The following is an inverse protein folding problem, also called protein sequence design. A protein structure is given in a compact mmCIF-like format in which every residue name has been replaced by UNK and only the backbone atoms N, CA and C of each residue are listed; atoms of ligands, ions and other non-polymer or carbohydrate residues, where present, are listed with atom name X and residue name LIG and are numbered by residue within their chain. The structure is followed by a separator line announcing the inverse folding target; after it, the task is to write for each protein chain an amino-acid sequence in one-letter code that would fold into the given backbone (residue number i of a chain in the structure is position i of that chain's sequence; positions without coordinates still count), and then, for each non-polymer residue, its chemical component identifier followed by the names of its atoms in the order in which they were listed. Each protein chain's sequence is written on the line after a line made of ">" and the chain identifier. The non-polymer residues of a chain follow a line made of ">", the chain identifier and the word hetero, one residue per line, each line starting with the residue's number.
data_IF_105190636581
#
_entry.id   IF_105190636581
#
_cell.length_a   1.000
_cell.length_b   1.000
_cell.length_c   1.000
_cell.angle_alpha   90.00
_cell.angle_beta   90.00
_cell.angle_gamma   90.00
#
_symmetry.space_group_name_H-M   'P 1'
#
loop_
_entity.id
_entity.type
_entity.pdbx_description
1 polymer ?
#
# COMPACT_ATOMS: atom_id res chain seq x y z
N UNK A 1 2.73 29.01 -26.84
CA UNK A 1 1.22 28.47 -26.09
C UNK A 1 1.79 28.06 -24.70
N UNK A 2 2.00 29.15 -23.34
CA UNK A 2 2.27 28.29 -22.62
C UNK A 2 0.90 27.76 -21.53
N UNK A 3 1.42 26.37 -20.84
CA UNK A 3 0.47 25.92 -20.49
C UNK A 3 0.91 26.82 -18.89
N UNK A 4 -0.16 27.45 -17.96
CA UNK A 4 0.03 27.91 -16.34
C UNK A 4 0.41 26.53 -16.05
N UNK A 5 1.77 26.41 -15.02
CA UNK A 5 2.39 25.49 -14.24
C UNK A 5 1.29 25.18 -13.04
N UNK A 6 0.52 24.44 -12.26
CA UNK A 6 -0.08 24.74 -11.46
C UNK A 6 1.02 24.67 -10.03
N UNK A 7 0.81 25.54 -8.98
CA UNK A 7 1.51 26.27 -7.94
C UNK A 7 1.05 25.42 -7.04
N UNK A 8 -0.18 24.47 -6.61
CA UNK A 8 -0.80 23.76 -5.87
C UNK A 8 0.62 22.33 -5.72
N UNK A 9 0.54 21.87 -4.48
CA UNK A 9 1.64 20.48 -4.44
C UNK A 9 0.46 19.25 -5.18
N UNK A 10 1.49 18.57 -6.17
CA UNK A 10 0.75 17.88 -6.68
C UNK A 10 -0.22 16.35 -5.70
N UNK A 11 -0.60 16.04 -6.06
CA UNK A 11 -1.90 14.93 -5.84
C UNK A 11 -1.74 13.55 -6.80
N UNK A 12 -1.89 12.89 -5.81
CA UNK A 12 -1.39 11.32 -5.82
C UNK A 12 -2.66 10.12 -5.67
N UNK A 13 -2.71 9.57 -6.99
CA UNK A 13 -2.85 7.89 -6.40
C UNK A 13 -2.31 7.11 -6.57
N UNK A 14 -1.86 5.88 -5.13
CA UNK A 14 -0.82 5.14 -4.76
C UNK A 14 -1.47 3.39 -5.33
N UNK A 15 -0.75 2.98 -6.40
CA UNK A 15 -1.16 1.58 -6.39
C UNK A 15 -0.59 0.62 -5.43
N UNK A 16 -1.11 -0.24 -4.64
CA UNK A 16 -0.25 -1.17 -3.54
C UNK A 16 -0.54 -2.54 -4.09
N UNK A 17 0.70 -3.65 -4.87
CA UNK A 17 0.02 -4.84 -5.54
C UNK A 17 0.03 -5.84 -3.87
N UNK A 18 -0.85 -5.88 -4.26
CA UNK A 18 -1.05 -7.66 -3.04
C UNK A 18 -1.54 -9.21 -3.83
N UNK A 19 -0.42 -9.64 -3.36
CA UNK A 19 -0.65 -11.10 -3.78
C UNK A 19 -1.61 -11.71 -2.95
N UNK A 20 -2.05 -12.77 -3.77
CA UNK A 20 -2.65 -13.94 -2.92
C UNK A 20 -2.12 -13.82 -1.88
N UNK A 21 -2.69 -14.07 -0.68
CA UNK A 21 -2.60 -13.50 1.34
C UNK A 21 -1.87 -15.76 1.17
N UNK A 22 -2.30 -16.61 0.40
CA UNK A 22 -2.10 -17.83 0.27
C UNK A 22 -0.59 -18.38 0.36
N UNK A 23 -0.21 -17.55 -1.00
CA UNK A 23 1.04 -17.79 -1.25
C UNK A 23 2.18 -16.25 -0.61
N UNK A 24 1.74 -15.39 -0.08
CA UNK A 24 2.76 -14.00 -0.06
C UNK A 24 3.17 -14.18 1.48
N UNK A 25 4.44 -13.92 1.61
CA UNK A 25 5.84 -13.99 2.72
C UNK A 25 5.52 -15.23 3.13
N UNK A 26 6.34 -16.00 2.66
CA UNK A 26 6.73 -17.07 2.73
C UNK A 26 8.09 -17.25 3.49
N UNK A 27 9.03 -16.32 3.24
CA UNK A 27 10.42 -16.11 4.49
C UNK A 27 9.78 -15.63 5.35
N UNK A 28 8.67 -15.57 5.99
CA UNK A 28 8.09 -15.34 7.35
C UNK A 28 7.46 -16.88 7.98
N UNK A 29 7.21 -18.14 7.14
CA UNK A 29 6.62 -19.09 7.70
C UNK A 29 7.21 -19.72 8.54
N UNK A 30 8.52 -19.87 9.14
CA UNK A 30 8.94 -20.37 10.10
C UNK A 30 8.25 -19.68 11.54
N UNK A 31 8.24 -18.12 11.14
CA UNK A 31 7.61 -16.99 12.39
C UNK A 31 6.11 -17.24 12.38
N UNK A 32 5.36 -17.30 11.58
CA UNK A 32 3.93 -16.67 11.31
C UNK A 32 3.26 -18.19 11.20
N UNK A 33 3.93 -19.26 10.74
CA UNK A 33 3.02 -20.33 10.41
C UNK A 33 1.57 -20.69 10.04
N UNK A 34 0.79 -20.85 10.38
CA UNK A 34 -0.93 -21.10 9.99
C UNK A 34 -1.39 -19.60 9.76
N UNK A 35 -0.78 -18.57 10.66
CA UNK A 35 -1.26 -17.22 10.55
C UNK A 35 -0.68 -16.19 9.72
N UNK A 36 0.67 -16.85 8.68
CA UNK A 36 0.82 -16.42 7.56
C UNK A 36 0.14 -15.26 6.53
N UNK A 37 -1.04 -16.00 6.34
CA UNK A 37 -1.93 -15.18 5.49
C UNK A 37 -2.64 -14.26 6.03
N UNK A 38 -2.97 -14.23 7.31
CA UNK A 38 -3.51 -13.13 8.00
C UNK A 38 -2.16 -11.78 8.50
N UNK A 39 -1.38 -12.39 8.69
CA UNK A 39 -0.13 -11.32 8.84
C UNK A 39 0.06 -10.75 7.29
N UNK A 40 0.22 -11.39 6.51
CA UNK A 40 0.30 -10.95 5.13
C UNK A 40 -0.66 -10.00 4.97
N UNK A 41 -2.47 -9.97 5.16
CA UNK A 41 -3.43 -8.90 4.69
C UNK A 41 -3.07 -7.95 6.05
N UNK A 42 -2.42 -8.00 7.49
CA UNK A 42 -1.94 -6.90 8.45
C UNK A 42 -1.14 -6.17 7.49
N UNK A 43 0.26 -6.29 6.94
CA UNK A 43 1.02 -5.32 6.14
C UNK A 43 0.51 -5.14 5.34
N UNK A 44 -0.50 -5.07 4.38
CA UNK A 44 -1.62 -5.12 3.15
C UNK A 44 -2.07 -3.35 4.05
N UNK A 45 -2.64 -3.93 5.18
CA UNK A 45 -3.72 -2.98 5.57
C UNK A 45 -2.82 -2.05 6.51
N UNK A 46 -1.90 -1.93 7.00
CA UNK A 46 -1.03 -0.97 7.28
C UNK A 46 -0.19 -0.04 6.79
N UNK A 47 0.35 -1.09 5.24
CA UNK A 47 0.66 -0.19 4.20
C UNK A 47 -0.13 0.81 3.60
N UNK A 48 -1.50 0.19 3.72
CA UNK A 48 -2.32 0.99 2.67
C UNK A 48 -2.84 2.54 4.05
N UNK A 49 -3.27 1.95 5.12
CA UNK A 49 -3.45 3.12 6.12
C UNK A 49 -2.38 4.35 6.32
N UNK A 50 -1.21 3.51 6.44
CA UNK A 50 -0.24 4.62 6.23
C UNK A 50 -0.19 5.59 5.01
N UNK A 51 -0.48 4.71 3.98
CA UNK A 51 -0.23 5.49 3.08
C UNK A 51 -1.27 6.78 2.81
N UNK A 52 -2.63 6.48 3.34
CA UNK A 52 -3.82 7.36 2.86
C UNK A 52 -3.67 8.48 4.23
N UNK A 53 -2.93 8.41 5.24
CA UNK A 53 -2.39 9.58 6.66
C UNK A 53 -1.37 10.69 5.67
N UNK A 54 -0.86 10.20 4.42
CA UNK A 54 -0.12 10.96 3.74
C UNK A 54 -1.34 12.24 3.02
N UNK A 55 -1.06 13.46 3.27
CA UNK A 55 -1.83 14.58 2.41
C UNK A 55 -1.76 15.08 1.06
N UNK A 56 -1.30 14.12 0.88
CA UNK A 56 -1.25 14.03 -0.98
C UNK A 56 -1.70 13.10 -1.51
N UNK A 57 -1.64 11.77 -1.05
CA UNK A 57 -2.53 10.44 -1.09
C UNK A 57 -3.50 10.63 -1.09
N UNK A 58 -4.55 10.44 -2.52
CA UNK A 58 -6.15 10.99 -2.23
C UNK A 58 -7.02 9.37 -2.82
N UNK A 59 -6.08 8.66 -3.18
CA UNK A 59 -6.60 7.09 -2.98
C UNK A 59 -5.60 6.26 -3.67
N UNK A 60 -6.04 4.97 -2.71
CA UNK A 60 -5.08 3.85 -2.48
C UNK A 60 -5.72 2.49 -3.43
N UNK A 61 -5.28 2.58 -4.62
CA UNK A 61 -6.02 1.31 -5.86
C UNK A 61 -4.91 0.04 -5.41
#
# INVERSE_FOLDING_TARGET
>A
MVFPTSTAPPSWCLVVPVKLLAHAKTRLAGLAGARRAELALAFAADTITAALRCPRVVEVI
#
